data_IF_965026056070
#
_entry.id   IF_965026056070
#
_cell.length_a   1.000
_cell.length_b   1.000
_cell.length_c   1.000
_cell.angle_alpha   90.00
_cell.angle_beta   90.00
_cell.angle_gamma   90.00
#
_symmetry.space_group_name_H-M   'P 1'
#
loop_
_entity.id
_entity.type
_entity.pdbx_description
1 polymer ?
#
# COMPACT_ATOMS: atom_id res chain seq x y z
N UNK A 1 -7.53 8.51 -6.24
CA UNK A 1 -5.92 8.64 -5.80
C UNK A 1 -6.95 8.51 -4.23
N UNK A 2 -6.91 7.77 -3.18
CA UNK A 2 -6.70 8.01 -1.83
C UNK A 2 -6.23 9.22 -0.81
N UNK A 3 -6.88 10.00 -0.91
CA UNK A 3 -6.18 11.25 -0.16
C UNK A 3 -5.72 11.17 1.03
N UNK A 4 -5.07 10.88 1.47
CA UNK A 4 -4.09 10.56 2.84
C UNK A 4 -2.62 10.70 2.79
N UNK A 5 -1.83 11.82 3.90
CA UNK A 5 -0.28 11.75 4.14
C UNK A 5 0.44 10.50 3.23
N UNK A 6 -0.20 9.34 3.65
CA UNK A 6 0.66 8.14 3.26
C UNK A 6 -0.30 7.68 2.68
N UNK A 7 -0.35 6.86 1.18
CA UNK A 7 -0.56 6.00 0.96
C UNK A 7 0.22 4.65 0.48
N UNK A 8 -0.63 3.72 0.97
CA UNK A 8 0.06 1.98 1.02
C UNK A 8 -1.03 1.18 -0.20
N UNK A 9 0.19 0.71 -0.62
CA UNK A 9 -0.29 -0.46 -1.96
C UNK A 9 0.02 -1.85 -1.38
N UNK A 10 -0.92 -2.65 -1.16
CA UNK A 10 -0.33 -3.78 -0.98
C UNK A 10 -0.26 -4.94 -2.04
N UNK A 11 0.53 -5.32 -2.59
CA UNK A 11 0.22 -6.09 -3.67
C UNK A 11 0.53 -8.00 -3.19
N UNK A 12 -0.51 -8.64 -3.53
CA UNK A 12 -0.21 -10.19 -3.10
C UNK A 12 -0.18 -10.83 -4.21
N UNK A 13 0.29 -11.84 -3.96
CA UNK A 13 1.46 -12.96 -4.74
C UNK A 13 0.99 -14.18 -4.51
N UNK A 14 1.15 -15.44 -5.46
CA UNK A 14 0.39 -16.52 -5.10
C UNK A 14 0.17 -17.51 -6.06
N UNK A 15 0.83 -19.06 -5.81
CA UNK A 15 0.52 -20.04 -7.15
C UNK A 15 -0.70 -20.54 -6.48
N UNK A 16 -1.15 -20.66 -5.23
CA UNK A 16 -2.44 -20.98 -4.97
C UNK A 16 -3.86 -19.86 -4.93
N UNK A 17 -4.88 -20.08 -5.33
CA UNK A 17 -5.86 -19.08 -5.49
C UNK A 17 -6.55 -18.52 -4.04
N UNK A 18 -6.52 -20.43 -3.07
CA UNK A 18 -7.24 -20.53 -2.14
C UNK A 18 -6.42 -19.37 -0.54
N UNK A 19 -5.17 -19.72 -0.93
CA UNK A 19 -3.78 -18.88 -0.21
C UNK A 19 -4.06 -17.41 -0.38
N UNK A 20 -3.87 -16.70 -1.90
CA UNK A 20 -4.19 -15.59 -1.91
C UNK A 20 -5.80 -14.62 -1.51
N UNK A 21 -6.64 -15.41 -1.91
CA UNK A 21 -8.09 -15.57 -1.00
C UNK A 21 -7.92 -14.71 0.54
N UNK A 22 -7.45 -15.57 1.13
CA UNK A 22 -7.39 -15.92 2.17
C UNK A 22 -6.07 -14.76 3.04
N UNK A 23 -5.46 -14.54 2.40
CA UNK A 23 -4.50 -13.35 2.83
C UNK A 23 -5.10 -11.84 2.14
N UNK A 24 -5.88 -11.57 1.12
CA UNK A 24 -6.85 -10.58 1.06
C UNK A 24 -7.19 -10.35 1.93
N UNK A 25 -8.48 -11.28 2.78
CA UNK A 25 -9.26 -11.08 3.67
C UNK A 25 -8.70 -11.02 5.00
N UNK A 26 -8.01 -11.61 5.42
CA UNK A 26 -7.09 -11.10 6.68
C UNK A 26 -6.48 -9.97 6.69
N UNK A 27 -5.70 -9.09 5.20
CA UNK A 27 -4.94 -8.16 4.85
C UNK A 27 -5.87 -7.27 5.66
N UNK A 28 -6.94 -7.46 4.90
CA UNK A 28 -8.43 -6.39 5.03
C UNK A 28 -8.62 -6.23 6.51
N UNK A 29 -9.11 -7.33 7.30
CA UNK A 29 -8.93 -7.31 8.45
C UNK A 29 -8.46 -6.48 9.35
N UNK A 30 -6.75 -6.29 9.05
CA UNK A 30 -5.66 -5.76 9.81
C UNK A 30 -5.76 -4.69 9.44
N UNK A 31 -6.33 -4.12 8.18
CA UNK A 31 -6.23 -2.67 7.81
C UNK A 31 -7.46 -2.13 8.19
N UNK A 32 -8.84 -3.23 8.49
CA UNK A 32 -10.15 -2.39 9.32
C UNK A 32 -9.56 -2.23 10.87
N UNK A 33 -9.01 -3.09 11.38
CA UNK A 33 -8.59 -2.64 13.02
C UNK A 33 -7.22 -2.09 12.86
N UNK A 34 -6.05 -1.75 12.21
CA UNK A 34 -5.20 -0.75 12.37
C UNK A 34 -5.59 0.63 11.86
N UNK A 35 -6.83 0.92 10.81
CA UNK A 35 -7.35 1.94 10.50
C UNK A 35 -8.34 2.33 11.00
N UNK A 36 -8.77 1.63 12.07
CA UNK A 36 -10.32 2.21 12.48
C UNK A 36 -10.04 3.34 13.55
N UNK A 37 -11.00 4.12 13.46
CA UNK A 37 -11.10 5.38 14.42
C UNK A 37 -10.81 4.93 15.80
N UNK A 38 -10.06 4.87 16.66
CA UNK A 38 -10.02 4.90 17.93
C UNK A 38 -11.14 5.68 18.19
N UNK A 39 -11.93 4.63 18.99
CA UNK A 39 -13.37 4.85 19.08
C UNK A 39 -13.29 6.01 20.39
N UNK A 40 -11.96 6.61 21.15
CA UNK A 40 -11.65 7.58 21.89
C UNK A 40 -11.72 9.44 21.20
N UNK A 41 -11.32 9.17 20.33
CA UNK A 41 -10.30 9.84 19.41
C UNK A 41 -11.69 11.08 18.13
N UNK A 42 -12.96 10.05 18.49
CA UNK A 42 -13.62 10.50 17.40
C UNK A 42 -15.19 10.89 17.69
N UNK A 43 -14.95 11.13 19.65
CA UNK A 43 -16.28 11.36 20.16
C UNK A 43 -15.82 13.09 19.96
N UNK A 44 -16.89 13.89 19.89
CA UNK A 44 -17.32 15.09 19.85
C UNK A 44 -16.34 15.61 21.53
N UNK A 45 -15.62 15.65 21.90
CA UNK A 45 -14.79 16.38 22.82
C UNK A 45 -14.45 18.25 22.59
N UNK A 46 -15.01 18.89 23.23
CA UNK A 46 -15.04 20.12 21.86
C UNK A 46 -13.55 21.10 21.72
N UNK A 47 -12.67 20.33 21.02
CA UNK A 47 -11.44 20.90 20.65
C UNK A 47 -10.77 20.62 19.72
N UNK A 48 -10.62 22.05 19.26
CA UNK A 48 -10.05 21.46 17.65
C UNK A 48 -9.35 20.02 17.31
N UNK A 49 -9.76 19.63 15.77
CA UNK A 49 -9.13 18.14 15.51
C UNK A 49 -7.40 18.54 15.42
N UNK A 50 -7.12 17.51 16.44
CA UNK A 50 -5.73 17.62 16.27
C UNK A 50 -5.02 16.99 14.80
N UNK A 51 -3.76 17.73 14.24
CA UNK A 51 -3.33 17.33 13.35
C UNK A 51 -3.04 15.97 12.84
N UNK A 52 -2.91 14.77 14.12
CA UNK A 52 -2.80 13.86 14.05
C UNK A 52 -3.89 13.07 14.58
N UNK A 53 -5.42 13.43 14.46
CA UNK A 53 -6.56 12.88 14.25
C UNK A 53 -6.25 11.99 13.39
N UNK A 54 -7.41 10.77 13.27
CA UNK A 54 -7.40 10.08 12.37
C UNK A 54 -8.06 10.51 11.55
N UNK A 55 -7.87 10.64 10.31
CA UNK A 55 -9.20 10.79 9.29
C UNK A 55 -9.96 9.74 9.14
N UNK A 56 -11.43 10.46 9.26
CA UNK A 56 -12.62 9.11 9.03
C UNK A 56 -12.61 9.08 7.44
N UNK A 57 -11.54 8.18 7.41
CA UNK A 57 -11.52 7.22 5.91
C UNK A 57 -12.85 6.81 5.83
N UNK A 58 -13.76 7.71 4.80
CA UNK A 58 -14.88 7.34 4.54
C UNK A 58 -15.26 5.49 3.99
N UNK A 59 -15.77 4.98 5.40
CA UNK A 59 -15.81 3.07 5.29
C UNK A 59 -16.59 3.04 4.00
N UNK A 60 -16.04 2.68 2.92
CA UNK A 60 -16.48 2.14 1.64
C UNK A 60 -16.20 2.65 0.34
N UNK A 61 -15.93 3.59 0.07
CA UNK A 61 -15.22 4.02 -1.35
C UNK A 61 -14.06 3.96 -1.72
N UNK A 62 -12.79 3.73 -0.83
CA UNK A 62 -11.20 3.27 -1.24
C UNK A 62 -10.89 2.07 -1.51
N UNK A 63 -11.60 1.10 -0.73
CA UNK A 63 -11.27 0.26 -0.66
C UNK A 63 -11.75 -0.79 -1.64
N UNK A 64 -10.21 -0.55 -2.86
CA UNK A 64 -9.99 -1.42 -3.98
C UNK A 64 -9.72 -2.85 -4.27
N UNK A 65 -9.63 -4.02 -3.30
CA UNK A 65 -9.50 -5.13 -3.62
C UNK A 65 -9.10 -5.44 -5.17
N UNK A 66 -8.36 -4.68 -5.74
CA UNK A 66 -7.83 -5.42 -7.51
C UNK A 66 -7.62 -6.64 -7.59
N UNK A 67 -8.15 -7.57 -8.06
CA UNK A 67 -7.90 -9.09 -8.35
C UNK A 67 -7.25 -8.95 -10.01
N UNK A 68 -5.92 -8.98 -9.88
CA UNK A 68 -5.54 -8.71 -11.32
C UNK A 68 -5.67 -10.63 -11.86
N UNK A 69 -5.90 -9.95 -13.31
CA UNK A 69 -5.62 -11.28 -14.23
C UNK A 69 -4.57 -12.34 -14.06
N UNK A 70 -4.63 -13.58 -13.69
CA UNK A 70 -3.96 -14.23 -13.44
C UNK A 70 -3.53 -15.09 -14.86
N UNK A 71 -2.15 -15.23 -14.45
CA UNK A 71 -1.00 -15.85 -15.77
C UNK A 71 -0.93 -17.27 -15.28
N UNK A 72 -0.93 -18.28 -16.74
CA UNK A 72 -0.84 -19.42 -17.06
C UNK A 72 0.59 -19.88 -17.73
N UNK A 73 1.84 -19.99 -17.33
CA UNK A 73 2.77 -20.67 -17.92
C UNK A 73 2.27 -22.15 -17.92
N UNK A 74 2.35 -22.61 -19.39
CA UNK A 74 2.75 -24.30 -19.94
C UNK A 74 3.50 -24.57 -20.16
N UNK A 75 4.23 -25.58 -19.55
CA UNK A 75 5.32 -26.35 -19.88
C UNK A 75 4.87 -28.12 -20.39
N UNK A 76 6.04 -28.63 -21.15
CA UNK A 76 5.77 -29.78 -21.79
C UNK A 76 6.31 -30.50 -21.52
N UNK A 77 6.55 -31.64 -21.25
CA UNK A 77 8.23 -32.27 -20.34
C UNK A 77 7.44 -33.52 -21.13
N UNK A 78 8.69 -34.70 -21.40
CA UNK A 78 8.45 -36.08 -22.06
C UNK A 78 8.42 -36.76 -20.52
N UNK A 79 8.01 -38.43 -20.28
CA UNK A 79 7.26 -38.54 -19.14
C UNK A 79 8.40 -39.50 -18.60
N UNK A 80 9.51 -40.41 -19.49
CA UNK A 80 10.45 -41.01 -19.06
C UNK A 80 11.74 -39.93 -18.97
N UNK A 81 12.91 -40.13 -18.70
CA UNK A 81 13.92 -39.90 -18.47
C UNK A 81 14.78 -39.74 -19.93
N UNK A 82 14.01 -40.98 -20.31
CA UNK A 82 15.18 -41.68 -22.11
C UNK A 82 14.41 -41.28 -23.19
N UNK A 83 15.14 -41.22 -23.90
CA UNK A 83 14.90 -40.36 -25.45
C UNK A 83 13.54 -40.79 -26.19
N UNK A 84 12.66 -41.71 -25.66
CA UNK A 84 11.39 -41.95 -25.99
C UNK A 84 10.77 -40.65 -26.27
N UNK A 85 10.62 -40.14 -27.35
CA UNK A 85 9.80 -38.78 -27.39
C UNK A 85 8.45 -38.92 -28.01
N UNK A 86 7.58 -40.11 -27.68
CA UNK A 86 6.17 -39.98 -27.80
C UNK A 86 5.16 -39.74 -26.61
N UNK A 87 5.47 -39.99 -25.57
CA UNK A 87 4.74 -39.89 -24.40
C UNK A 87 4.82 -38.29 -23.80
N UNK A 88 4.13 -37.60 -23.98
CA UNK A 88 4.17 -35.93 -23.79
C UNK A 88 3.47 -35.68 -22.21
N UNK A 89 3.87 -35.33 -21.47
CA UNK A 89 3.07 -34.55 -19.87
C UNK A 89 3.20 -33.07 -19.68
N UNK A 90 1.57 -32.79 -19.74
CA UNK A 90 1.41 -31.12 -19.88
C UNK A 90 1.28 -30.56 -18.12
N UNK A 91 1.91 -29.78 -17.99
CA UNK A 91 2.41 -29.15 -16.68
C UNK A 91 1.74 -27.74 -16.74
N UNK A 92 1.30 -27.01 -15.79
CA UNK A 92 0.92 -25.37 -15.64
C UNK A 92 1.67 -25.47 -14.44
N UNK A 93 1.55 -23.81 -14.48
CA UNK A 93 1.77 -22.84 -13.41
C UNK A 93 0.69 -21.70 -13.25
N UNK A 94 0.23 -21.75 -12.67
CA UNK A 94 -0.80 -20.43 -12.34
C UNK A 94 -0.26 -19.61 -10.95
N UNK A 95 -0.77 -18.30 -11.39
CA UNK A 95 0.29 -17.04 -10.99
C UNK A 95 -1.54 -16.07 -10.63
N UNK A 96 -1.59 -16.15 -9.49
CA UNK A 96 -2.64 -14.93 -8.96
C UNK A 96 -2.36 -13.90 -8.14
N UNK A 97 -2.78 -13.00 -8.42
CA UNK A 97 -2.22 -11.81 -8.41
C UNK A 97 -3.49 -10.85 -7.93
N UNK A 98 -3.04 -10.14 -6.78
CA UNK A 98 -4.58 -8.93 -6.13
C UNK A 98 -4.05 -8.06 -5.64
N UNK A 99 -4.31 -6.86 -5.77
CA UNK A 99 -3.88 -5.33 -5.62
C UNK A 99 -4.53 -4.82 -3.92
N UNK A 100 -4.24 -4.64 -3.30
CA UNK A 100 -5.16 -3.94 -2.11
C UNK A 100 -4.62 -2.34 -1.77
N UNK A 101 -5.50 -1.02 -2.03
CA UNK A 101 -5.05 0.05 -1.84
C UNK A 101 -5.67 0.33 -0.44
N UNK A 102 -4.94 1.08 -0.01
CA UNK A 102 -5.38 1.79 1.42
C UNK A 102 -4.66 3.60 1.67
N UNK A 103 -5.26 4.49 2.22
CA UNK A 103 -4.00 5.38 3.18
C UNK A 103 -4.98 5.83 3.78
N UNK A 104 -3.65 6.32 4.64
CA UNK A 104 -4.26 6.94 6.31
C UNK A 104 -3.20 8.26 5.65
N UNK A 105 -3.13 8.97 7.65
CA UNK A 105 -2.89 10.24 7.62
C UNK A 105 -1.91 10.06 8.63
N UNK A 106 -2.20 9.11 9.50
CA UNK A 106 -1.12 8.99 10.79
C UNK A 106 -0.03 7.84 10.66
N UNK A 107 1.18 8.15 11.11
CA UNK A 107 1.84 7.30 10.97
C UNK A 107 1.63 5.97 11.85
N UNK A 108 1.51 6.56 13.01
CA UNK A 108 1.16 5.11 14.18
C UNK A 108 0.32 4.18 13.37
N UNK A 109 -0.51 4.66 12.76
CA UNK A 109 -1.60 3.83 12.12
C UNK A 109 -0.77 2.95 11.31
N UNK A 110 -0.03 3.43 10.67
CA UNK A 110 0.93 2.69 9.49
C UNK A 110 1.32 1.97 9.96
N UNK A 111 2.32 2.07 11.37
CA UNK A 111 3.19 1.40 11.94
C UNK A 111 2.18 0.24 12.26
N UNK A 112 1.53 -0.04 12.90
CA UNK A 112 0.64 -0.96 13.61
C UNK A 112 0.78 -1.88 12.22
N UNK A 113 -0.20 -1.29 11.01
CA UNK A 113 -0.75 -2.28 9.98
C UNK A 113 0.38 -2.99 9.24
N UNK A 114 1.87 -1.63 9.59
CA UNK A 114 3.27 -2.76 8.95
C UNK A 114 3.40 -3.96 10.14
N UNK A 115 3.18 -3.73 11.24
CA UNK A 115 3.64 -4.22 12.27
C UNK A 115 2.72 -5.42 12.49
N UNK A 116 1.23 -5.87 12.32
CA UNK A 116 0.58 -6.56 12.23
C UNK A 116 0.63 -7.75 10.70
N UNK A 117 1.37 -7.05 9.71
CA UNK A 117 1.56 -7.95 8.45
C UNK A 117 2.56 -8.75 8.57
N UNK A 118 3.71 -8.24 9.64
CA UNK A 118 5.26 -9.21 9.64
C UNK A 118 4.32 -10.60 10.70
N UNK A 119 3.46 -10.20 11.57
CA UNK A 119 3.13 -10.91 12.55
C UNK A 119 2.60 -11.92 12.20
N UNK A 120 1.61 -11.92 11.53
CA UNK A 120 0.55 -12.93 10.32
C UNK A 120 1.45 -13.84 9.75
N UNK A 121 2.61 -13.67 9.26
CA UNK A 121 3.39 -14.89 8.97
C UNK A 121 2.56 -15.47 7.97
N UNK A 122 1.97 -15.49 6.66
CA UNK A 122 1.32 -15.46 5.36
C UNK A 122 2.04 -16.59 4.97
N UNK A 123 1.41 -17.73 4.50
CA UNK A 123 2.19 -19.11 3.56
C UNK A 123 1.30 -19.10 2.36
N UNK A 124 2.36 -19.92 1.42
CA UNK A 124 2.24 -19.77 0.36
C UNK A 124 1.56 -18.57 -0.78
N UNK A 125 2.18 -17.36 -0.14
CA UNK A 125 1.82 -15.92 -0.57
C UNK A 125 3.33 -15.10 -0.41
N UNK A 126 3.56 -14.43 -1.64
CA UNK A 126 4.84 -13.35 -1.39
C UNK A 126 4.21 -11.74 -1.56
N UNK A 127 3.91 -11.30 -0.18
CA UNK A 127 3.83 -9.62 -0.16
C UNK A 127 4.55 -8.58 -0.67
N UNK A 128 4.23 -7.82 -1.53
CA UNK A 128 5.07 -6.55 -1.76
C UNK A 128 4.16 -5.47 -1.23
N UNK A 129 4.34 -4.26 -0.34
CA UNK A 129 4.42 -3.12 0.55
C UNK A 129 4.73 -1.86 -0.48
N UNK A 130 4.24 -1.42 -1.19
CA UNK A 130 4.86 0.13 -1.40
C UNK A 130 4.02 1.24 -0.94
N UNK A 131 4.61 1.79 -0.04
CA UNK A 131 4.21 3.33 0.68
C UNK A 131 4.84 4.31 0.30
N UNK A 132 4.38 5.37 -0.11
CA UNK A 132 4.10 6.65 -0.74
C UNK A 132 3.65 7.42 0.14
N UNK A 133 4.33 8.35 1.07
CA UNK A 133 4.23 9.36 1.83
C UNK A 133 4.29 10.70 1.21
N UNK A 134 3.18 11.91 0.96
CA UNK A 134 3.26 13.29 0.78
C UNK A 134 3.07 14.04 1.90
N UNK A 135 3.86 14.29 2.79
CA UNK A 135 4.26 14.98 4.05
C UNK A 135 4.64 16.49 3.64
N UNK A 136 3.65 17.33 3.54
CA UNK A 136 3.81 18.62 3.79
C UNK A 136 5.37 18.72 5.09
N UNK A 137 6.63 18.99 4.94
CA UNK A 137 7.51 18.55 5.47
C UNK A 137 6.99 20.07 6.56
N UNK A 138 6.04 20.88 7.81
CA UNK A 138 6.19 21.73 9.06
C UNK A 138 7.52 21.67 9.43
N UNK A 139 8.46 22.84 8.44
CA UNK A 139 9.57 23.06 9.34
C UNK A 139 9.46 24.29 10.46
N UNK A 140 10.06 23.95 11.22
CA UNK A 140 10.18 24.54 12.68
C UNK A 140 10.47 25.71 12.05
N UNK A 141 9.38 27.18 12.78
CA UNK A 141 9.84 28.52 12.18
C UNK A 141 11.21 28.72 12.80
N UNK A 142 11.80 28.52 13.52
CA UNK A 142 13.03 28.74 13.04
C UNK A 142 13.84 28.35 11.95
N UNK A 143 13.26 27.16 11.00
CA UNK A 143 14.06 26.62 9.86
C UNK A 143 12.79 27.12 8.64
N UNK A 144 11.82 27.84 8.57
CA UNK A 144 10.79 27.98 7.75
C UNK A 144 11.40 29.00 6.50
N UNK A 145 12.60 29.22 6.99
CA UNK A 145 13.66 30.68 6.24
C UNK A 145 14.25 29.40 5.15
N UNK A 146 14.69 27.64 5.56
CA UNK A 146 15.27 27.44 4.36
C UNK A 146 13.81 26.67 3.10
N UNK A 147 12.88 26.54 3.23
CA UNK A 147 11.85 26.35 2.85
C UNK A 147 11.70 27.53 1.44
N UNK A 148 11.36 28.58 2.07
CA UNK A 148 11.17 29.86 0.97
C UNK A 148 12.19 30.08 0.30
N UNK A 149 13.56 29.65 0.21
CA UNK A 149 14.53 29.72 -0.85
C UNK A 149 14.36 29.48 -2.02
N UNK A 150 13.80 28.16 -2.29
CA UNK A 150 13.40 27.96 -3.54
C UNK A 150 12.39 28.42 -5.08
N UNK A 151 11.75 29.64 -3.97
CA UNK A 151 10.91 30.45 -4.56
C UNK A 151 11.11 32.00 -4.99
N UNK A 152 12.37 32.00 -4.76
CA UNK A 152 12.46 33.79 -4.74
C UNK A 152 14.17 33.56 -6.17
N UNK A 153 14.48 32.78 -6.88
CA UNK A 153 15.23 32.87 -7.84
C UNK A 153 14.68 33.04 -9.16
N UNK A 154 13.54 33.84 -9.09
CA UNK A 154 12.92 34.11 -10.41
C UNK A 154 12.39 35.23 -10.48
N UNK A 155 12.33 36.37 -9.55
CA UNK A 155 11.82 37.88 -9.18
C UNK A 155 13.09 38.91 -8.77
N UNK A 156 14.21 38.60 -9.29
CA UNK A 156 15.26 39.89 -9.24
C UNK A 156 16.20 40.24 -9.89
N UNK A 157 15.79 40.16 -11.52
CA UNK A 157 16.70 40.60 -12.34
C UNK A 157 15.70 41.42 -13.89
N UNK A 158 15.23 42.25 -13.32
CA UNK A 158 14.85 43.86 -13.93
C UNK A 158 14.61 44.94 -13.21
N UNK A 159 15.80 45.53 -13.05
CA UNK A 159 15.98 47.01 -12.28
C UNK A 159 17.35 47.20 -12.52
N UNK A 160 17.69 48.12 -14.13
CA UNK A 160 18.84 48.74 -13.18
C UNK A 160 20.15 48.11 -14.49
N UNK A 161 19.80 49.30 -15.69
CA UNK A 161 20.70 49.34 -16.46
C UNK A 161 20.27 50.43 -17.81
N UNK A 162 20.42 51.76 -17.41
CA UNK A 162 20.91 52.77 -19.04
C UNK A 162 19.46 53.44 -18.83
#
# INVERSE_FOLDING_TARGET
MPSGAFSVEIAVQGFEKRYVDMACNTIDDLVMLAFAPKSYAALPTGQPPDPHAPVALSFGASRRDVKLPWRRTRFTLIRGPHIDKKGMEQFERREYKSVLAAATNDAEELARLLEGLKIYQFTGVQLRVDVTSAQTLQLPPDVAWCGAGAALRGAGRAAGAG
#
